data_IF_950741176977
#
_entry.id   IF_950741176977
#
_cell.length_a   1.000
_cell.length_b   1.000
_cell.length_c   1.000
_cell.angle_alpha   90.00
_cell.angle_beta   90.00
_cell.angle_gamma   90.00
#
_symmetry.space_group_name_H-M   'P 1'
#
loop_
_entity.id
_entity.type
_entity.pdbx_description
1 polymer ?
#
# COMPACT_ATOMS: atom_id res chain seq x y z
N UNK A 1 -24.25 48.67 -46.98
CA UNK A 1 -24.68 46.92 -46.91
C UNK A 1 -23.85 46.58 -48.14
N UNK A 2 -22.99 45.75 -48.08
CA UNK A 2 -22.51 44.44 -48.81
C UNK A 2 -21.47 43.25 -48.14
N UNK A 3 -22.07 41.88 -48.18
CA UNK A 3 -21.97 41.08 -47.86
C UNK A 3 -21.26 40.18 -48.87
N UNK A 4 -20.13 39.71 -48.72
CA UNK A 4 -19.26 38.62 -49.37
C UNK A 4 -17.96 38.45 -49.49
N UNK A 5 -17.34 38.05 -48.99
CA UNK A 5 -16.06 37.24 -49.04
C UNK A 5 -15.34 36.64 -47.67
N UNK A 6 -15.97 35.83 -47.58
CA UNK A 6 -16.04 34.35 -47.53
C UNK A 6 -14.38 34.08 -47.52
N UNK A 7 -13.75 33.02 -46.54
CA UNK A 7 -13.11 31.93 -46.88
C UNK A 7 -11.88 32.77 -46.84
N UNK A 8 -11.49 32.60 -45.59
CA UNK A 8 -9.58 32.14 -45.82
C UNK A 8 -8.96 31.75 -44.16
N UNK A 9 -8.76 30.78 -44.30
CA UNK A 9 -7.55 30.14 -42.85
C UNK A 9 -8.62 30.11 -41.93
N UNK A 10 -9.36 28.79 -41.48
CA UNK A 10 -9.73 28.33 -40.10
C UNK A 10 -8.19 26.82 -39.65
N UNK A 11 -7.24 27.10 -39.57
CA UNK A 11 -6.78 26.01 -39.69
C UNK A 11 -6.71 25.68 -37.86
N UNK A 12 -6.85 23.87 -38.36
CA UNK A 12 -7.47 23.67 -37.16
C UNK A 12 -5.85 22.50 -36.19
N UNK A 13 -5.62 23.53 -35.65
CA UNK A 13 -4.59 23.03 -34.44
C UNK A 13 -5.04 21.62 -34.02
N UNK A 14 -5.33 20.44 -34.28
CA UNK A 14 -5.23 19.23 -33.95
C UNK A 14 -4.67 19.07 -32.89
N UNK A 15 -4.40 19.62 -31.63
CA UNK A 15 -4.01 19.14 -30.36
C UNK A 15 -4.13 17.39 -30.47
N UNK A 16 -2.74 16.74 -30.57
CA UNK A 16 -2.96 15.17 -30.02
C UNK A 16 -2.48 15.30 -28.69
N UNK A 17 -3.73 15.06 -27.83
CA UNK A 17 -3.61 14.78 -26.93
C UNK A 17 -3.16 13.39 -26.58
N UNK A 18 -1.75 13.07 -26.30
CA UNK A 18 -1.21 11.81 -26.45
C UNK A 18 -1.41 11.64 -25.07
N UNK A 19 -2.67 10.47 -24.76
CA UNK A 19 -2.75 9.76 -23.41
C UNK A 19 -1.51 8.96 -23.20
N UNK A 20 -0.39 9.44 -22.38
CA UNK A 20 0.27 8.18 -21.59
C UNK A 20 -0.43 7.89 -21.06
N UNK A 21 -0.68 6.66 -21.19
CA UNK A 21 -1.40 5.42 -20.52
C UNK A 21 -0.46 5.20 -19.50
N UNK A 22 -0.66 4.93 -18.48
CA UNK A 22 0.37 4.71 -17.16
C UNK A 22 0.63 3.29 -17.10
N UNK A 23 2.01 3.30 -17.25
CA UNK A 23 2.29 1.99 -17.05
C UNK A 23 1.96 1.22 -16.03
N UNK A 24 1.10 0.35 -16.47
CA UNK A 24 0.52 -0.53 -15.16
C UNK A 24 2.22 -0.98 -14.47
N UNK A 25 2.20 -0.59 -13.46
CA UNK A 25 3.30 -1.35 -12.97
C UNK A 25 3.28 -2.78 -12.58
N UNK A 26 3.60 -3.69 -13.52
CA UNK A 26 4.15 -5.03 -12.87
C UNK A 26 4.40 -5.50 -11.76
N UNK A 27 2.96 -5.28 -10.81
CA UNK A 27 3.41 -6.42 -9.30
C UNK A 27 4.44 -7.43 -9.91
N UNK A 28 5.92 -7.61 -9.08
CA UNK A 28 6.82 -8.61 -9.53
C UNK A 28 6.43 -10.05 -8.85
N UNK A 29 5.50 -10.76 -9.89
CA UNK A 29 5.64 -12.22 -9.24
C UNK A 29 6.68 -12.83 -9.72
N UNK A 30 7.74 -13.96 -9.32
CA UNK A 30 8.83 -14.92 -9.58
C UNK A 30 8.87 -15.98 -9.17
N UNK A 31 8.63 -16.94 -9.49
CA UNK A 31 9.16 -18.46 -9.32
C UNK A 31 10.32 -19.21 -9.72
N UNK A 32 11.36 -19.64 -9.06
CA UNK A 32 12.17 -20.45 -9.62
C UNK A 32 12.70 -21.85 -8.72
N UNK A 33 12.47 -23.04 -9.32
CA UNK A 33 12.65 -24.20 -9.07
C UNK A 33 13.83 -24.21 -8.08
N UNK A 34 13.93 -25.08 -7.24
CA UNK A 34 14.93 -25.00 -5.86
C UNK A 34 14.79 -26.58 -6.39
N UNK A 35 15.91 -26.82 -5.54
CA UNK A 35 16.25 -28.33 -4.93
C UNK A 35 15.03 -29.30 -4.26
N UNK A 36 14.93 -30.26 -4.72
CA UNK A 36 13.79 -31.43 -3.63
C UNK A 36 12.13 -30.80 -4.03
N UNK A 37 12.28 -30.91 -5.03
CA UNK A 37 10.53 -30.09 -5.47
C UNK A 37 9.80 -29.31 -4.78
N UNK A 38 10.67 -27.93 -4.23
CA UNK A 38 10.29 -26.90 -3.40
C UNK A 38 10.31 -25.71 -5.02
N UNK A 39 10.34 -24.55 -4.91
CA UNK A 39 9.62 -23.73 -5.84
C UNK A 39 9.78 -22.34 -5.35
N UNK A 40 10.89 -21.29 -4.86
CA UNK A 40 11.22 -20.25 -4.50
C UNK A 40 10.46 -19.45 -5.16
N UNK A 41 9.47 -18.47 -4.69
CA UNK A 41 9.00 -17.65 -5.30
C UNK A 41 8.86 -15.70 -4.43
N UNK A 42 9.17 -15.06 -5.02
CA UNK A 42 9.07 -13.54 -4.57
C UNK A 42 8.05 -12.68 -5.17
N UNK A 43 7.29 -12.28 -4.19
CA UNK A 43 5.77 -11.36 -4.64
C UNK A 43 6.42 -9.70 -3.68
N UNK A 44 6.25 -8.72 -5.11
CA UNK A 44 6.36 -7.74 -4.60
C UNK A 44 5.67 -6.50 -5.50
N UNK A 45 5.79 -5.41 -4.61
CA UNK A 45 5.84 -4.08 -5.47
C UNK A 45 6.22 -3.58 -6.42
N UNK A 46 6.31 -2.29 -7.18
CA UNK A 46 7.35 -2.25 -8.06
C UNK A 46 7.73 -0.90 -7.22
N UNK A 47 8.88 -0.85 -7.02
CA UNK A 47 9.87 -0.06 -6.01
C UNK A 47 9.61 1.54 -6.39
N UNK A 48 9.60 1.68 -7.82
CA UNK A 48 9.12 3.08 -8.51
C UNK A 48 7.75 3.60 -8.09
N UNK A 49 6.68 3.25 -8.19
CA UNK A 49 5.65 3.05 -7.13
C UNK A 49 5.58 3.65 -6.13
N UNK A 50 6.22 2.83 -5.04
CA UNK A 50 6.04 2.82 -3.79
C UNK A 50 7.12 3.87 -3.23
N UNK A 51 8.25 4.04 -4.37
CA UNK A 51 9.06 5.48 -3.72
C UNK A 51 8.45 7.15 -3.94
N UNK A 52 7.08 6.82 -5.03
CA UNK A 52 6.94 8.35 -5.56
C UNK A 52 5.48 8.31 -4.60
N UNK A 53 4.87 7.45 -3.64
CA UNK A 53 3.77 7.12 -3.31
C UNK A 53 4.21 7.11 -1.46
N UNK A 54 4.55 6.10 -1.54
CA UNK A 54 4.70 5.96 0.57
C UNK A 54 5.86 6.40 0.98
N UNK A 55 7.28 6.77 0.29
CA UNK A 55 8.12 7.28 0.90
C UNK A 55 7.78 8.78 1.12
N UNK A 56 7.31 9.48 0.05
CA UNK A 56 6.52 10.88 0.61
C UNK A 56 6.00 10.82 1.31
N UNK A 57 5.49 10.19 2.60
CA UNK A 57 4.71 10.14 3.82
C UNK A 57 5.31 10.71 5.09
N UNK A 58 6.55 10.67 4.81
CA UNK A 58 7.63 10.95 5.91
C UNK A 58 7.19 9.42 7.28
N UNK A 59 8.23 9.78 8.14
CA UNK A 59 8.12 8.99 9.72
C UNK A 59 6.81 8.88 10.22
N UNK A 60 6.45 7.95 10.87
CA UNK A 60 5.89 7.90 12.32
C UNK A 60 6.29 9.75 12.63
N UNK A 61 5.27 10.45 13.18
CA UNK A 61 5.13 12.17 13.68
C UNK A 61 5.42 11.57 15.17
N UNK A 62 5.24 10.44 15.90
CA UNK A 62 5.10 10.27 17.58
C UNK A 62 5.49 8.89 17.34
N UNK A 63 6.14 8.31 18.59
CA UNK A 63 6.64 6.80 19.31
C UNK A 63 5.22 5.52 19.06
N UNK A 64 4.32 6.41 19.30
CA UNK A 64 3.24 5.05 19.24
C UNK A 64 2.49 5.49 17.52
N UNK A 65 2.61 6.08 16.89
CA UNK A 65 2.16 5.99 15.66
C UNK A 65 2.15 5.63 14.33
N UNK A 66 3.39 4.56 14.52
CA UNK A 66 3.82 3.66 13.52
C UNK A 66 1.92 3.34 12.76
N UNK A 67 1.21 2.56 13.62
CA UNK A 67 0.15 2.36 13.07
C UNK A 67 -0.65 3.25 11.90
N UNK A 68 -0.86 4.80 12.56
CA UNK A 68 -1.28 5.10 11.96
C UNK A 68 -0.78 5.82 10.39
N UNK A 69 0.69 6.27 10.65
CA UNK A 69 1.67 6.06 9.87
C UNK A 69 1.34 4.79 8.28
N UNK A 70 1.16 4.01 9.29
CA UNK A 70 0.99 3.05 7.98
C UNK A 70 -0.53 2.73 7.41
N UNK A 71 -1.63 3.28 7.66
CA UNK A 71 -2.86 3.85 7.21
C UNK A 71 -2.66 5.02 6.11
N UNK A 72 -1.55 5.74 6.63
CA UNK A 72 -1.36 6.97 5.74
C UNK A 72 -0.68 6.56 4.82
N UNK A 73 0.38 5.98 5.04
CA UNK A 73 1.01 5.21 3.51
C UNK A 73 0.44 4.43 2.80
N UNK A 74 -0.81 3.64 3.05
CA UNK A 74 -1.45 2.84 1.98
C UNK A 74 -2.46 3.72 1.49
N UNK A 75 -3.06 4.85 1.72
CA UNK A 75 -3.44 5.70 1.39
C UNK A 75 -3.07 6.70 0.79
N UNK A 76 -2.39 7.36 0.54
CA UNK A 76 -1.24 7.58 -0.02
C UNK A 76 -0.50 7.07 -1.33
N UNK A 77 -0.50 5.31 -1.26
CA UNK A 77 -0.37 4.62 -2.29
C UNK A 77 -1.64 4.64 -2.86
N UNK A 78 -2.88 4.35 -2.75
CA UNK A 78 -4.36 4.66 -3.78
C UNK A 78 -4.19 5.88 -4.10
N UNK A 79 -3.34 6.73 -3.75
CA UNK A 79 -3.75 8.74 -4.40
C UNK A 79 -4.45 9.61 -3.43
N UNK A 80 -4.88 9.03 -2.06
CA UNK A 80 -5.80 9.83 -1.76
C UNK A 80 -4.18 10.30 -0.08
N UNK A 81 -5.07 11.08 0.08
CA UNK A 81 -4.37 11.78 1.52
C UNK A 81 -5.33 12.38 2.61
N UNK A 82 -4.73 11.49 3.56
CA UNK A 82 -5.14 11.68 5.25
C UNK A 82 -3.71 11.67 5.89
N UNK A 83 -3.82 12.73 6.23
CA UNK A 83 -2.41 12.86 7.70
C UNK A 83 -2.49 11.88 9.10
N UNK A 84 -1.35 11.96 9.48
CA UNK A 84 -1.65 11.14 10.36
C UNK A 84 -2.09 11.49 12.08
N UNK A 85 -2.23 12.60 12.28
CA UNK A 85 -2.89 13.57 13.17
C UNK A 85 -4.57 13.65 13.24
N UNK A 86 -5.11 13.03 11.47
CA UNK A 86 -6.21 13.08 11.45
C UNK A 86 -6.62 11.83 11.65
N UNK A 87 -5.90 10.77 11.22
CA UNK A 87 -6.27 9.38 11.52
C UNK A 87 -6.26 9.08 12.94
N UNK A 88 -5.45 9.78 13.73
CA UNK A 88 -5.60 9.98 15.38
C UNK A 88 -6.70 10.34 15.73
N UNK A 89 -6.92 11.74 15.41
CA UNK A 89 -8.16 12.43 15.71
C UNK A 89 -9.54 11.79 15.87
N UNK A 90 -9.45 11.15 14.53
CA UNK A 90 -10.54 10.33 14.42
C UNK A 90 -10.73 8.86 15.34
N UNK A 91 -9.78 8.52 15.27
CA UNK A 91 -9.59 7.27 16.23
C UNK A 91 -9.81 7.39 17.41
N UNK A 92 -9.38 8.37 18.30
CA UNK A 92 -9.35 8.90 19.11
C UNK A 92 -10.05 9.93 19.71
N UNK A 93 -10.51 10.74 19.16
CA UNK A 93 -11.53 12.30 19.57
C UNK A 93 -10.89 13.22 19.56
N UNK A 94 -9.29 12.98 19.66
CA UNK A 94 -8.48 13.92 19.68
C UNK A 94 -6.86 13.45 19.70
N UNK A 95 -5.82 14.28 19.22
CA UNK A 95 -4.70 14.12 18.68
C UNK A 95 -3.80 13.98 20.07
N UNK A 96 -3.93 12.31 19.80
CA UNK A 96 -2.65 11.72 21.16
C UNK A 96 -1.74 10.97 20.88
N UNK A 97 -0.90 10.48 21.52
CA UNK A 97 0.36 9.60 21.45
C UNK A 97 -0.34 8.67 21.94
N UNK A 98 -1.37 7.77 21.15
CA UNK A 98 -1.82 6.33 21.94
C UNK A 98 -1.04 5.42 20.51
N UNK A 99 -0.78 4.03 21.19
CA UNK A 99 -0.99 3.25 20.36
C UNK A 99 -1.90 2.71 19.59
N UNK A 100 -2.11 1.83 18.64
CA UNK A 100 -3.07 1.56 17.92
C UNK A 100 -3.07 -0.10 18.04
N UNK A 101 -4.66 -0.72 18.46
CA UNK A 101 -4.64 -1.98 18.40
C UNK A 101 -5.31 -2.57 17.08
N UNK A 102 -5.09 -3.55 16.54
CA UNK A 102 -6.03 -4.19 16.11
C UNK A 102 -6.90 -3.76 14.91
N UNK A 103 -8.48 -3.33 16.15
CA UNK A 103 -9.44 -3.66 16.15
C UNK A 103 -9.68 -2.01 15.78
N UNK A 104 -8.67 -0.77 16.63
CA UNK A 104 -8.80 0.34 16.19
C UNK A 104 -7.92 0.35 14.18
N UNK A 105 -6.87 -0.10 14.16
CA UNK A 105 -6.43 -0.39 13.00
C UNK A 105 -7.90 -0.86 11.86
N UNK A 106 -8.55 -2.06 12.11
CA UNK A 106 -9.58 -2.29 11.39
C UNK A 106 -10.79 -1.47 11.05
N UNK A 107 -10.95 -0.79 12.42
CA UNK A 107 -12.31 0.30 12.12
C UNK A 107 -11.86 1.29 11.08
N UNK A 108 -10.55 1.96 11.38
CA UNK A 108 -9.87 3.01 10.28
C UNK A 108 -9.84 2.00 8.99
N UNK A 109 -9.73 0.98 8.58
CA UNK A 109 -9.67 0.34 7.12
C UNK A 109 -10.78 -0.59 6.51
N UNK A 110 -11.90 -0.03 7.69
CA UNK A 110 -13.65 -0.21 7.51
C UNK A 110 -14.17 0.65 7.63
N UNK A 111 -13.95 1.31 6.41
CA UNK A 111 -14.89 2.96 6.32
C UNK A 111 -14.70 3.63 5.16
N UNK A 112 -15.78 4.84 5.51
CA UNK A 112 -15.48 6.00 4.23
C UNK A 112 -14.85 7.20 5.08
N UNK A 113 -13.79 7.64 4.18
CA UNK A 113 -13.02 8.54 4.33
C UNK A 113 -13.29 9.28 3.31
N UNK A 114 -13.13 11.24 3.61
CA UNK A 114 -12.71 12.23 2.49
C UNK A 114 -11.43 12.58 2.67
N UNK A 115 -10.89 12.50 1.83
CA UNK A 115 -9.45 12.83 1.24
C UNK A 115 -9.18 14.72 1.77
N UNK A 116 -8.08 15.47 1.93
CA UNK A 116 -7.87 16.47 2.12
C UNK A 116 -7.99 17.30 0.84
N UNK A 117 -8.46 16.82 0.23
CA UNK A 117 -9.01 17.41 -1.30
C UNK A 117 -10.54 17.06 -1.53
N UNK A 118 -10.98 16.93 -0.98
CA UNK A 118 -12.37 16.49 -0.51
C UNK A 118 -13.27 15.42 -1.37
N UNK A 119 -12.09 14.70 -2.00
CA UNK A 119 -12.66 13.54 -2.48
C UNK A 119 -12.89 12.06 -1.76
N UNK A 120 -14.04 11.52 -2.04
CA UNK A 120 -14.26 10.39 -1.03
C UNK A 120 -14.08 8.60 -0.81
N UNK A 121 -13.32 8.14 -0.78
CA UNK A 121 -13.08 6.93 -0.54
C UNK A 121 -13.90 6.37 0.09
N UNK A 122 -13.42 4.76 0.01
CA UNK A 122 -14.10 3.80 0.84
C UNK A 122 -12.77 2.63 0.95
N UNK A 123 -12.21 2.53 1.88
CA UNK A 123 -11.46 1.55 2.54
C UNK A 123 -12.03 0.29 2.73
N UNK A 124 -11.36 -1.07 2.86
CA UNK A 124 -11.69 -1.98 3.29
C UNK A 124 -10.53 -2.75 3.75
N UNK A 125 -10.46 -3.29 4.87
CA UNK A 125 -9.90 -4.41 5.25
C UNK A 125 -10.16 -5.64 6.25
N UNK A 126 -9.16 -6.55 5.61
CA UNK A 126 -9.62 -7.70 6.20
C UNK A 126 -8.49 -8.48 6.71
N UNK A 127 -8.46 -9.48 7.76
CA UNK A 127 -7.41 -9.77 8.60
C UNK A 127 -7.46 -11.06 9.05
N UNK A 128 -8.80 -11.69 8.20
CA UNK A 128 -8.63 -13.20 8.92
C UNK A 128 -8.44 -14.04 7.99
N UNK A 129 -8.54 -13.85 6.41
CA UNK A 129 -8.06 -14.45 5.22
C UNK A 129 -6.98 -14.33 5.15
N UNK A 130 -6.07 -13.24 6.10
CA UNK A 130 -4.79 -13.06 5.96
C UNK A 130 -3.49 -14.10 6.32
N UNK A 131 -2.87 -14.71 4.86
CA UNK A 131 -1.78 -15.73 5.41
C UNK A 131 -0.74 -15.53 4.06
N UNK A 132 0.38 -15.95 4.41
CA UNK A 132 1.32 -15.69 3.26
C UNK A 132 1.18 -16.08 1.94
N UNK A 133 0.24 -17.17 1.60
CA UNK A 133 -0.47 -16.94 -0.01
C UNK A 133 -1.21 -15.54 -0.36
N UNK A 134 -2.34 -15.72 0.43
CA UNK A 134 -2.79 -14.68 0.39
C UNK A 134 -2.01 -13.23 0.55
N UNK A 135 -1.16 -12.80 1.27
CA UNK A 135 -0.35 -11.94 1.48
C UNK A 135 0.68 -11.89 0.00
N UNK A 136 0.83 -12.95 -0.91
CA UNK A 136 1.91 -12.84 -2.03
C UNK A 136 0.85 -12.76 -3.09
N UNK A 137 -0.33 -13.42 -3.38
CA UNK A 137 -1.13 -12.87 -3.89
C UNK A 137 -1.30 -11.28 -4.12
N UNK A 138 -1.85 -10.39 -2.76
CA UNK A 138 -2.17 -9.10 -2.88
C UNK A 138 -0.14 -8.21 -3.37
N UNK A 139 0.48 -8.68 -3.08
CA UNK A 139 1.24 -8.37 -3.56
C UNK A 139 1.17 -8.35 -4.73
N UNK A 140 1.47 -9.50 -5.42
CA UNK A 140 1.10 -9.43 -6.74
C UNK A 140 0.64 -8.91 -7.69
N UNK A 141 -0.54 -8.45 -6.83
CA UNK A 141 -1.35 -7.61 -7.66
C UNK A 141 -1.52 -6.11 -7.20
N UNK A 142 -0.59 -5.53 -6.63
CA UNK A 142 -0.15 -4.18 -6.18
C UNK A 142 -1.15 -3.88 -5.44
N UNK A 143 -1.16 -4.73 -3.84
CA UNK A 143 -2.02 -4.49 -2.89
C UNK A 143 -0.75 -4.59 -1.66
N UNK A 144 -0.35 -3.37 -1.16
CA UNK A 144 0.44 -3.39 -0.04
C UNK A 144 -0.04 -4.03 0.93
N UNK A 145 0.13 -4.53 2.67
CA UNK A 145 -0.33 -5.05 3.59
C UNK A 145 0.31 -4.45 4.72
N UNK A 146 -1.28 -4.12 5.74
CA UNK A 146 -0.15 -3.89 7.25
C UNK A 146 -0.02 -4.66 8.16
N UNK A 147 0.99 -5.30 7.89
CA UNK A 147 1.83 -5.90 9.18
C UNK A 147 2.28 -6.04 10.85
N UNK A 148 1.97 -6.26 11.71
CA UNK A 148 2.23 -6.07 12.94
C UNK A 148 2.86 -7.29 13.67
N UNK A 149 3.53 -6.95 14.41
CA UNK A 149 5.18 -7.47 15.36
C UNK A 149 5.91 -6.79 16.00
N UNK A 150 5.73 -8.03 17.29
CA UNK A 150 6.24 -6.89 18.47
C UNK A 150 5.95 -5.78 18.79
N UNK A 151 4.40 -5.22 19.20
CA UNK A 151 4.30 -3.85 19.17
C UNK A 151 4.32 -2.76 17.97
N UNK A 152 4.96 -3.21 16.83
CA UNK A 152 5.09 -2.35 15.78
C UNK A 152 4.59 -2.54 14.67
N UNK A 153 3.53 -1.70 13.64
CA UNK A 153 2.97 -1.51 12.64
C UNK A 153 4.22 -1.27 11.93
N UNK A 154 4.24 -1.84 10.37
CA UNK A 154 5.18 -1.70 9.25
C UNK A 154 3.92 -2.02 7.77
N UNK A 155 4.69 -1.46 7.12
CA UNK A 155 4.10 -1.89 5.82
C UNK A 155 4.31 -2.52 5.06
N UNK A 156 4.38 -4.30 4.26
CA UNK A 156 4.43 -5.13 3.95
C UNK A 156 4.73 -4.67 2.36
N UNK A 157 5.73 -4.68 1.67
CA UNK A 157 5.72 -4.58 0.14
C UNK A 157 6.56 -5.51 -0.91
N UNK A 158 7.21 -6.70 -0.35
CA UNK A 158 7.30 -7.78 -0.85
C UNK A 158 7.58 -8.62 0.22
N UNK A 159 7.62 -9.79 -0.20
CA UNK A 159 7.85 -10.87 0.56
C UNK A 159 8.72 -12.62 -0.79
N UNK A 160 9.55 -13.07 0.19
CA UNK A 160 9.90 -14.36 -0.70
C UNK A 160 9.03 -15.73 0.18
N UNK A 161 8.94 -16.49 -0.61
CA UNK A 161 8.22 -17.82 0.00
C UNK A 161 8.81 -18.98 -0.84
N UNK A 162 9.12 -20.25 -0.34
CA UNK A 162 9.07 -21.47 -0.65
C UNK A 162 7.78 -22.11 -1.06
N UNK A 163 7.24 -22.29 -1.89
CA UNK A 163 6.09 -23.81 -1.86
C UNK A 163 6.24 -24.80 -2.15
N UNK A 164 5.56 -26.07 -1.84
CA UNK A 164 6.32 -27.50 -2.63
C UNK A 164 4.98 -27.78 -3.74
N UNK A 165 5.16 -28.99 -4.00
CA UNK A 165 4.39 -29.62 -4.92
C UNK A 165 2.70 -29.62 -4.77
N UNK A 166 2.83 -30.05 -3.08
CA UNK A 166 1.53 -29.88 -2.46
C UNK A 166 0.70 -29.09 -2.31
N UNK A 167 1.36 -27.14 -2.50
CA UNK A 167 0.82 -25.79 -2.39
C UNK A 167 0.64 -25.89 -0.34
N UNK A 168 2.01 -25.69 -0.08
CA UNK A 168 2.38 -25.58 1.37
C UNK A 168 3.28 -24.33 1.38
N UNK A 169 2.68 -23.39 1.91
CA UNK A 169 4.02 -22.40 1.78
C UNK A 169 4.83 -21.81 2.49
N UNK A 170 5.84 -21.12 2.76
CA UNK A 170 6.38 -20.69 3.86
C UNK A 170 6.98 -19.77 3.50
N UNK A 171 6.88 -18.24 4.22
CA UNK A 171 7.83 -17.47 4.25
C UNK A 171 9.19 -17.87 4.61
N UNK A 172 9.97 -17.02 3.92
CA UNK A 172 11.43 -17.15 3.91
C UNK A 172 11.98 -15.56 4.41
N UNK A 173 11.23 -14.56 4.09
CA UNK A 173 11.73 -13.29 3.66
C UNK A 173 10.77 -12.19 4.34
N UNK A 174 10.54 -10.50 4.14
CA UNK A 174 9.53 -9.75 3.78
C UNK A 174 10.19 -8.60 3.67
N UNK A 175 10.20 -7.58 3.16
CA UNK A 175 10.52 -6.28 2.72
C UNK A 175 9.15 -5.56 3.37
N UNK A 176 9.42 -4.42 4.12
CA UNK A 176 8.63 -3.50 4.72
C UNK A 176 8.76 -2.40 4.28
N UNK A 177 8.02 -1.31 4.39
CA UNK A 177 8.34 0.35 4.44
C UNK A 177 7.86 0.45 6.13
N UNK A 178 9.05 0.34 6.55
CA UNK A 178 8.72 1.02 8.29
C UNK A 178 8.97 2.56 8.70
N UNK A 179 7.59 2.73 9.06
CA UNK A 179 7.39 4.31 9.55
C UNK A 179 8.41 4.91 10.68
N UNK A 180 8.94 3.89 11.09
CA UNK A 180 10.18 4.77 12.90
C UNK A 180 11.12 5.46 12.15
N UNK A 181 11.49 6.76 12.62
CA UNK A 181 12.78 7.37 12.26
C UNK A 181 13.74 7.48 11.19
N UNK A 182 14.67 7.30 9.95
CA UNK A 182 15.44 6.49 9.61
C UNK A 182 15.21 4.76 9.07
N UNK A 183 14.28 4.27 9.39
CA UNK A 183 14.23 3.07 9.33
C UNK A 183 13.53 2.95 7.17
N UNK A 184 12.70 3.04 7.04
CA UNK A 184 11.71 3.16 5.38
C UNK A 184 11.95 1.51 5.26
N UNK A 185 12.33 1.58 3.33
CA UNK A 185 13.00 0.11 3.73
C UNK A 185 13.79 -0.18 3.92
N UNK A 186 13.53 -1.66 4.78
CA UNK A 186 14.44 -2.94 5.36
C UNK A 186 13.99 -3.94 5.18
N UNK A 187 14.23 -4.70 5.56
CA UNK A 187 13.95 -6.64 5.52
C UNK A 187 13.55 -6.71 6.88
N UNK A 188 12.80 -7.52 7.21
CA UNK A 188 12.23 -8.14 8.63
C UNK A 188 13.15 -8.93 8.94
N UNK A 189 13.41 -8.49 10.31
CA UNK A 189 14.38 -9.49 11.24
C UNK A 189 14.00 -10.61 11.46
N UNK A 190 14.28 -11.94 11.51
CA UNK A 190 13.94 -13.29 11.60
C UNK A 190 12.94 -13.32 13.02
N UNK A 191 13.05 -12.36 14.18
CA UNK A 191 12.76 -12.33 15.66
C UNK A 191 10.97 -11.46 15.10
N UNK A 192 10.81 -10.34 14.10
CA UNK A 192 9.98 -9.87 13.52
C UNK A 192 9.22 -10.70 13.07
N UNK A 193 9.38 -12.09 11.69
CA UNK A 193 8.84 -12.63 11.34
C UNK A 193 8.24 -14.27 11.57
N UNK A 194 9.40 -14.31 12.97
CA UNK A 194 8.19 -15.16 13.54
C UNK A 194 7.17 -15.04 14.77
N UNK A 195 7.53 -13.27 15.02
CA UNK A 195 6.49 -12.90 16.02
C UNK A 195 5.44 -11.82 15.37
N UNK A 196 5.03 -12.58 13.86
CA UNK A 196 3.79 -11.33 13.00
C UNK A 196 2.70 -11.97 14.00
N UNK A 197 1.64 -11.23 14.26
CA UNK A 197 0.05 -11.38 15.04
C UNK A 197 -0.64 -10.58 14.36
N UNK A 198 0.07 -9.92 13.97
CA UNK A 198 -1.49 -8.86 12.67
C UNK A 198 -0.98 -8.78 11.31
N UNK A 199 -2.09 -9.09 10.49
CA UNK A 199 -1.99 -8.86 8.97
C UNK A 199 -3.16 -8.29 8.54
N UNK A 200 -2.54 -7.19 7.60
CA UNK A 200 -4.11 -6.87 7.25
C UNK A 200 -4.26 -6.68 6.11
N UNK A 201 -5.01 -7.07 4.75
CA UNK A 201 -5.06 -7.07 3.64
C UNK A 201 -6.08 -5.65 3.18
N UNK A 202 -5.78 -5.05 2.24
CA UNK A 202 -6.55 -3.76 1.93
C UNK A 202 -6.64 -3.56 0.55
N UNK A 203 -8.20 -2.85 0.41
CA UNK A 203 -8.33 -2.70 -0.71
C UNK A 203 -9.27 -1.09 -0.65
N UNK A 204 -8.82 0.06 -1.16
CA UNK A 204 -9.02 1.40 -1.23
C UNK A 204 -9.96 1.54 -2.75
N UNK A 205 -10.89 2.09 -2.79
CA UNK A 205 -12.20 2.35 -4.46
C UNK A 205 -12.47 3.94 -3.65
N UNK A 206 -12.80 4.69 -4.76
CA UNK A 206 -13.02 5.95 -5.24
C UNK A 206 -14.98 5.13 -4.62
N UNK A 207 -15.10 6.37 -3.97
CA UNK A 207 -17.07 6.26 -3.41
C UNK A 207 -17.46 7.25 -4.34
#
# INVERSE_FOLDING_TARGET
MNRRQMLRNIGIAVAASAFVSPAQALALLRCQPTNYGYNQCEAGIDTGVLNQTVSATGWQEYDQWCWAACIEMVFRYYGFEVDQQRIVRETWGSIVNMPGYPEQIMANLNRTWVDDRGRHFRSQGDQYSANALSAAEDLANNRPLIVGTMGHAMLLTAMMYTTNDYGHSQLVSAVVRDPAPGQGRRLMTPQELHNVFFMARIWVNAA
#
